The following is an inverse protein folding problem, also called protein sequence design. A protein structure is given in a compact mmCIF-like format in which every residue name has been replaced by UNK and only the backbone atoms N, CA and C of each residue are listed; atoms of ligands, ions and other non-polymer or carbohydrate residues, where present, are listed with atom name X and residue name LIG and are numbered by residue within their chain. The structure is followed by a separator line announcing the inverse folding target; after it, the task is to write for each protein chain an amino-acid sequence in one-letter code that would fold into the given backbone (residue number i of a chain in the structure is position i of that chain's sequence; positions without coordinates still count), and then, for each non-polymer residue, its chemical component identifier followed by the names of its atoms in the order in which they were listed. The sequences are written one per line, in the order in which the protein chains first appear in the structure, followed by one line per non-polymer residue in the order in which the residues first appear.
data_IF_352361094069
#
_entry.id   IF_352361094069
#
_cell.length_a   1.000
_cell.length_b   1.000
_cell.length_c   1.000
_cell.angle_alpha   90.00
_cell.angle_beta   90.00
_cell.angle_gamma   90.00
#
_symmetry.space_group_name_H-M   'P 1'
#
loop_
_entity.id
_entity.type
_entity.pdbx_description
1 polymer ?
#
# COMPACT_ATOMS: atom_id res chain seq x y z
N UNK A 1 11.23 4.54 14.70
CA UNK A 1 11.37 2.82 13.89
C UNK A 1 11.32 2.51 12.87
N UNK A 2 10.05 3.65 11.59
CA UNK A 2 9.91 3.62 10.43
C UNK A 2 10.90 4.40 9.30
N UNK A 3 11.68 5.19 10.09
CA UNK A 3 12.35 6.22 9.43
C UNK A 3 13.72 5.69 8.78
N UNK A 4 14.77 4.56 8.68
CA UNK A 4 15.63 3.84 8.33
C UNK A 4 14.89 2.73 7.04
N UNK A 5 13.68 3.02 7.00
CA UNK A 5 13.85 2.35 5.75
C UNK A 5 13.50 2.67 4.22
N UNK A 6 13.44 1.95 3.61
CA UNK A 6 13.61 2.34 2.03
C UNK A 6 11.98 3.04 1.71
N UNK A 7 11.96 4.67 0.90
CA UNK A 7 10.10 4.37 0.67
C UNK A 7 9.69 3.47 0.62
N UNK A 8 9.96 2.70 -0.53
CA UNK A 8 8.90 1.35 -1.02
C UNK A 8 8.47 0.88 0.49
N UNK A 9 9.11 0.19 1.36
CA UNK A 9 9.14 -0.26 2.94
C UNK A 9 8.46 0.35 3.44
N UNK A 10 8.47 1.85 3.61
CA UNK A 10 7.69 2.55 4.21
C UNK A 10 6.40 2.69 4.10
N UNK A 11 6.11 2.25 2.80
CA UNK A 11 4.70 2.46 2.28
C UNK A 11 4.19 0.79 2.45
N UNK A 12 4.66 0.16 2.49
CA UNK A 12 4.44 -1.29 3.00
C UNK A 12 3.73 -1.45 4.21
N UNK A 13 4.91 -0.62 5.60
CA UNK A 13 4.39 -0.69 7.10
C UNK A 13 2.97 0.14 7.30
N UNK A 14 2.65 1.24 6.39
CA UNK A 14 1.72 1.93 6.42
C UNK A 14 0.28 1.17 5.75
N UNK A 15 0.42 0.11 4.55
CA UNK A 15 -0.18 -0.50 4.15
C UNK A 15 -0.74 -1.67 4.97
N UNK A 16 0.35 -2.56 5.75
CA UNK A 16 -0.06 -3.32 6.64
C UNK A 16 -0.29 -2.90 8.35
N UNK A 17 -0.48 -1.41 8.70
CA UNK A 17 -1.28 -0.64 9.21
C UNK A 17 -2.50 -0.90 9.12
N UNK A 18 -2.93 -0.07 7.82
CA UNK A 18 -4.50 -0.22 7.52
C UNK A 18 -5.23 -1.17 7.47
N UNK A 19 -4.40 -2.64 7.56
CA UNK A 19 -4.96 -4.09 7.16
C UNK A 19 -4.95 -4.77 8.56
N UNK A 20 -4.16 -4.00 9.30
CA UNK A 20 -4.54 -4.52 10.67
C UNK A 20 -6.48 -4.54 11.61
N UNK A 21 -6.82 -3.34 10.94
CA UNK A 21 -8.16 -2.94 11.19
C UNK A 21 -9.47 -3.92 10.32
N UNK A 22 -8.67 -4.62 9.76
CA UNK A 22 -9.77 -5.66 8.36
C UNK A 22 -10.58 -4.87 7.41
N UNK A 23 -9.94 -3.49 7.34
CA UNK A 23 -10.99 -3.02 6.25
C UNK A 23 -11.59 -3.56 4.92
N UNK A 24 -12.86 -2.92 4.90
CA UNK A 24 -13.50 -3.56 3.66
C UNK A 24 -13.34 -2.73 2.49
N UNK A 25 -13.11 -1.48 2.82
CA UNK A 25 -12.46 -0.58 1.85
C UNK A 25 -11.33 -0.07 1.86
N UNK A 26 -10.43 0.29 1.23
CA UNK A 26 -9.51 1.69 1.28
C UNK A 26 -9.26 2.32 0.51
N UNK A 27 -9.43 3.90 0.82
CA UNK A 27 -9.11 4.87 -0.01
C UNK A 27 -7.62 4.75 -0.52
N UNK A 28 -6.93 5.31 -1.52
CA UNK A 28 -5.72 5.34 -1.62
C UNK A 28 -5.42 6.56 -2.75
N UNK A 29 -4.52 7.65 -1.88
CA UNK A 29 -4.15 8.60 -2.52
C UNK A 29 -2.88 8.93 -2.78
N UNK A 30 -1.99 9.28 -3.40
CA UNK A 30 -0.53 9.50 -4.03
C UNK A 30 0.33 8.26 -3.31
N UNK A 31 -0.16 7.39 -2.84
CA UNK A 31 0.93 6.12 -2.17
C UNK A 31 1.78 5.34 -2.78
N UNK A 32 1.93 6.22 -4.01
CA UNK A 32 3.40 5.31 -4.93
C UNK A 32 4.21 6.41 -5.03
N UNK A 33 4.34 7.58 -4.99
CA UNK A 33 4.98 8.62 -4.64
C UNK A 33 6.39 9.07 -3.84
N UNK A 34 7.05 9.57 -4.52
CA UNK A 34 9.37 8.79 -3.51
C UNK A 34 9.16 7.93 -3.65
N UNK A 35 8.80 6.64 -4.49
CA UNK A 35 9.60 5.82 -4.19
C UNK A 35 9.78 5.45 -5.77
N UNK A 36 11.04 4.23 -6.11
CA UNK A 36 11.28 3.91 -7.49
C UNK A 36 10.44 2.84 -8.46
N UNK A 37 10.55 3.03 -9.08
CA UNK A 37 9.98 2.08 -10.48
C UNK A 37 9.64 0.62 -10.10
N UNK A 38 10.45 0.25 -9.44
CA UNK A 38 10.40 -1.59 -9.12
C UNK A 38 9.36 -1.80 -7.39
N UNK A 39 9.72 -0.16 -6.43
CA UNK A 39 8.87 -0.58 -5.50
C UNK A 39 7.49 0.09 -6.00
N UNK A 40 6.97 0.82 -6.53
CA UNK A 40 5.85 1.31 -7.55
C UNK A 40 5.45 -0.17 -7.94
N UNK A 41 5.94 -0.88 -8.64
CA UNK A 41 5.09 -2.24 -9.04
C UNK A 41 4.84 -3.13 -8.09
N UNK A 42 5.37 -3.49 -7.11
CA UNK A 42 5.51 -4.53 -5.66
C UNK A 42 4.35 -3.46 -5.13
N UNK A 43 3.75 -2.58 -4.54
CA UNK A 43 3.08 -1.59 -4.26
C UNK A 43 1.44 -2.08 -4.83
N UNK A 44 1.73 -2.02 -6.04
CA UNK A 44 0.47 -2.35 -7.24
C UNK A 44 0.30 -3.54 -7.01
N UNK A 45 1.33 -4.57 -7.15
CA UNK A 45 1.07 -6.22 -6.87
C UNK A 45 0.00 -6.51 -5.43
N UNK A 46 0.40 -5.69 -3.92
CA UNK A 46 -0.11 -5.90 -3.12
C UNK A 46 -1.62 -5.17 -2.81
N UNK A 47 -2.01 -4.52 -3.60
CA UNK A 47 -2.99 -3.81 -3.63
C UNK A 47 -4.32 -4.61 -4.82
N UNK A 48 -3.05 -5.36 -5.65
CA UNK A 48 -4.08 -5.96 -6.62
C UNK A 48 -4.42 -7.53 -6.24
N UNK A 49 -3.82 -7.75 -4.83
CA UNK A 49 -3.95 -9.22 -4.19
C UNK A 49 -4.59 -8.84 -3.27
N UNK A 50 -4.81 -7.39 -2.26
CA UNK A 50 -6.15 -6.73 -1.71
C UNK A 50 -7.98 -7.21 -2.30
N UNK A 51 -7.09 -6.95 -3.48
CA UNK A 51 -8.66 -6.84 -4.10
C UNK A 51 -9.26 -7.88 -4.35
N UNK A 52 -8.50 -9.39 -4.73
CA UNK A 52 -8.28 -10.65 -4.85
C UNK A 52 -9.28 -10.92 -3.47
N UNK A 53 -9.07 -10.20 -2.11
CA UNK A 53 -9.50 -11.06 -1.30
C UNK A 53 -10.46 -10.21 -0.63
N UNK A 54 -11.19 -9.48 -1.74
CA UNK A 54 -12.30 -8.89 -1.35
C UNK A 54 -12.45 -7.76 -0.74
N UNK A 55 -10.87 -6.98 -0.31
CA UNK A 55 -11.04 -5.35 -0.26
C UNK A 55 -11.11 -4.33 -1.68
N UNK A 56 -12.48 -3.97 -1.49
CA UNK A 56 -12.68 -2.66 -2.69
C UNK A 56 -11.77 -1.32 -2.25
N UNK A 57 -10.84 -1.24 -3.50
CA UNK A 57 -10.09 0.13 -3.36
C UNK A 57 -9.97 1.17 -3.98
N UNK A 58 -10.64 2.25 -3.50
CA UNK A 58 -10.70 3.59 -4.44
C UNK A 58 -9.43 4.49 -4.62
N UNK A 59 -8.86 4.55 -5.80
CA UNK A 59 -7.55 5.42 -6.18
C UNK A 59 -8.33 6.98 -5.59
N UNK A 60 -7.24 8.19 -5.91
CA UNK A 60 -7.58 9.31 -5.75
C UNK A 60 -6.55 9.85 -6.36
#
# INVERSE_FOLDING_TARGET
MAINLSGGNQQKVIISRWLAINPKILIVDEITRGIDVGAKHEIYQILQNLRKKGISILFV
#
